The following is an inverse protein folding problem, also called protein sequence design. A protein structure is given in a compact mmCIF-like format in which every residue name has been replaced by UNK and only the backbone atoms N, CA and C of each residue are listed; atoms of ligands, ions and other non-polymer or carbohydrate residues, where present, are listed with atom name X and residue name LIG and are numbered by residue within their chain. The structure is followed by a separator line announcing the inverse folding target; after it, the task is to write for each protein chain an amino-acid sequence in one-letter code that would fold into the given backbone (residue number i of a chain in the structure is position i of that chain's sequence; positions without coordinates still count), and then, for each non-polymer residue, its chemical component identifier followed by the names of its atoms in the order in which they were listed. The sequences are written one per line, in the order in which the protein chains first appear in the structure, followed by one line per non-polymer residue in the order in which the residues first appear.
data_IF_289107417309
#
_entry.id   IF_289107417309
#
_cell.length_a   1.000
_cell.length_b   1.000
_cell.length_c   1.000
_cell.angle_alpha   90.00
_cell.angle_beta   90.00
_cell.angle_gamma   90.00
#
_symmetry.space_group_name_H-M   'P 1'
#
loop_
_entity.id
_entity.type
_entity.pdbx_description
1 polymer ?
#
# COMPACT_ATOMS: atom_id res chain seq x y z
N UNK A 1 10.64 9.89 0.24
CA UNK A 1 9.97 8.73 0.09
C UNK A 1 10.43 7.49 -0.59
N UNK A 2 9.62 7.69 -1.62
CA UNK A 2 9.81 6.75 -3.41
C UNK A 2 11.32 7.24 -3.29
N UNK A 3 11.46 8.11 -3.73
CA UNK A 3 13.28 8.59 -4.06
C UNK A 3 14.48 7.78 -2.46
N UNK A 4 13.94 7.70 -1.62
CA UNK A 4 14.32 7.12 -0.78
C UNK A 4 14.90 5.39 -0.55
N UNK A 5 13.97 5.15 -0.67
CA UNK A 5 13.45 3.65 -0.89
C UNK A 5 13.98 3.30 -2.09
N UNK A 6 13.87 3.20 -3.42
CA UNK A 6 14.51 3.15 -4.42
C UNK A 6 16.32 3.32 -4.40
N UNK A 7 16.92 4.08 -3.57
CA UNK A 7 18.35 4.69 -3.27
C UNK A 7 18.27 3.38 -2.40
N UNK A 8 17.67 2.92 -1.19
CA UNK A 8 18.21 2.10 -0.50
C UNK A 8 18.31 0.64 -1.33
N UNK A 9 17.21 0.33 -2.67
CA UNK A 9 16.93 -1.02 -2.66
C UNK A 9 18.22 -1.35 -3.66
N UNK A 10 18.71 0.01 -4.15
CA UNK A 10 20.01 0.44 -5.18
C UNK A 10 21.11 -0.12 -4.57
N UNK A 11 21.20 0.48 -2.89
CA UNK A 11 22.16 0.63 -2.37
C UNK A 11 22.19 -1.17 -1.67
N UNK A 12 21.25 -2.46 -1.51
CA UNK A 12 21.08 -3.28 -1.49
C UNK A 12 22.09 -4.22 -2.45
N UNK A 13 21.46 -3.88 -3.80
CA UNK A 13 21.90 -4.66 -4.72
C UNK A 13 23.64 -4.77 -5.27
N UNK A 14 23.75 -3.44 -4.79
CA UNK A 14 25.06 -3.48 -5.57
C UNK A 14 26.17 -3.71 -4.09
N UNK A 15 25.60 -3.98 -2.94
CA UNK A 15 26.35 -4.15 -1.70
C UNK A 15 25.96 -5.68 -1.16
N UNK A 16 24.90 -6.04 -1.21
CA UNK A 16 24.70 -7.44 -0.47
C UNK A 16 24.14 -8.11 -1.39
N UNK A 17 22.58 -8.08 -2.78
CA UNK A 17 22.32 -8.96 -3.34
C UNK A 17 21.38 -8.63 -4.31
N UNK A 18 21.90 -9.13 -5.73
CA UNK A 18 21.03 -8.31 -6.86
C UNK A 18 19.16 -9.19 -6.87
N UNK A 19 18.96 -10.03 -5.97
CA UNK A 19 18.07 -10.99 -5.42
C UNK A 19 17.26 -10.05 -4.52
N UNK A 20 16.26 -9.23 -4.97
CA UNK A 20 15.42 -8.39 -3.85
C UNK A 20 14.05 -9.09 -3.95
N UNK A 21 13.39 -9.16 -3.00
CA UNK A 21 12.16 -9.21 -2.93
C UNK A 21 11.35 -7.79 -2.32
N UNK A 22 10.56 -6.90 -2.82
CA UNK A 22 9.65 -5.76 -2.20
C UNK A 22 8.89 -6.33 -1.58
N UNK A 23 8.75 -5.98 -0.40
CA UNK A 23 7.25 -6.15 0.83
C UNK A 23 7.04 -5.31 1.45
N UNK A 24 5.79 -4.97 1.49
CA UNK A 24 5.50 -3.91 2.49
C UNK A 24 3.79 -4.19 3.09
N UNK A 25 3.23 -3.66 4.06
CA UNK A 25 2.35 -3.60 4.69
C UNK A 25 1.13 -2.28 4.84
N UNK A 26 0.40 -2.53 4.65
CA UNK A 26 -0.49 -1.07 4.35
C UNK A 26 0.09 0.08 3.83
N UNK A 27 0.25 1.40 4.10
CA UNK A 27 1.22 2.31 3.37
C UNK A 27 2.69 1.59 3.18
N UNK A 28 2.78 0.89 3.42
CA UNK A 28 4.23 0.00 2.86
C UNK A 28 3.85 -1.03 1.70
N UNK A 29 2.96 -1.44 1.27
CA UNK A 29 2.55 -1.96 0.30
C UNK A 29 2.31 -0.64 -1.17
N UNK A 30 2.05 0.28 -0.45
CA UNK A 30 1.89 1.31 -1.96
C UNK A 30 3.44 1.85 -1.77
N UNK A 31 4.64 1.66 -0.89
CA UNK A 31 5.67 2.50 -1.14
C UNK A 31 6.41 1.08 -1.47
N UNK A 32 6.18 -0.16 -1.31
CA UNK A 32 6.67 -1.57 -2.66
C UNK A 32 6.25 -1.72 -4.02
N UNK A 33 5.28 -1.21 -4.35
CA UNK A 33 4.88 -1.22 -5.59
C UNK A 33 5.24 0.46 -6.65
N UNK A 34 5.46 1.77 -5.65
CA UNK A 34 5.78 2.69 -6.25
C UNK A 34 7.52 2.30 -6.37
N UNK A 35 8.31 2.14 -5.40
CA UNK A 35 9.39 1.88 -5.84
C UNK A 35 9.81 1.04 -6.83
N UNK A 36 9.05 0.11 -6.83
CA UNK A 36 9.36 -0.93 -7.97
C UNK A 36 9.42 -0.41 -9.44
N UNK A 37 8.20 0.05 -9.52
CA UNK A 37 7.90 0.94 -10.66
C UNK A 37 9.01 1.83 -11.21
N UNK A 38 9.72 2.41 -10.29
CA UNK A 38 10.53 3.23 -10.30
C UNK A 38 12.28 3.12 -10.36
N UNK A 39 12.48 1.37 -10.13
CA UNK A 39 13.30 0.70 -10.62
C UNK A 39 13.92 0.53 -12.25
N UNK A 40 15.14 0.88 -12.34
CA UNK A 40 15.71 1.10 -14.17
C UNK A 40 16.83 -0.13 -13.40
N UNK A 41 17.61 -0.14 -13.28
CA UNK A 41 18.82 -1.24 -13.07
C UNK A 41 18.62 -3.04 -12.50
N UNK A 42 17.11 -2.24 -11.83
CA UNK A 42 17.15 -3.74 -10.95
C UNK A 42 15.66 -4.35 -11.20
N UNK A 43 15.68 -5.29 -11.42
CA UNK A 43 14.63 -6.01 -11.99
C UNK A 43 13.91 -7.03 -10.28
N UNK A 44 13.02 -6.26 -9.03
CA UNK A 44 13.04 -7.50 -7.95
C UNK A 44 12.63 -8.64 -8.39
N UNK A 45 12.46 -9.67 -8.08
CA UNK A 45 12.37 -11.03 -7.93
C UNK A 45 10.59 -11.06 -8.00
N UNK A 46 10.19 -10.61 -6.84
CA UNK A 46 8.69 -10.20 -6.78
C UNK A 46 8.75 -8.91 -5.83
N UNK A 47 7.24 -8.34 -6.27
CA UNK A 47 6.32 -7.99 -4.92
C UNK A 47 5.29 -8.15 -4.49
N UNK A 48 5.39 -8.39 -2.61
CA UNK A 48 4.50 -8.72 -1.78
C UNK A 48 3.85 -6.95 -1.14
N UNK A 49 2.26 -7.45 -1.86
CA UNK A 49 1.79 -6.31 -0.75
C UNK A 49 0.56 -6.96 -0.21
N UNK A 50 0.93 -6.72 1.61
CA UNK A 50 0.04 -7.03 2.45
C UNK A 50 -0.87 -5.98 2.86
N UNK A 51 -2.73 -6.27 2.61
CA UNK A 51 -3.43 -4.96 3.09
C UNK A 51 -3.10 -4.20 2.32
N UNK A 52 -2.08 -3.69 1.18
CA UNK A 52 -1.84 -2.61 1.14
C UNK A 52 -2.95 -1.55 -0.16
N UNK A 53 -2.29 -0.29 0.50
CA UNK A 53 -2.88 0.99 -0.43
C UNK A 53 -2.34 0.97 -1.69
N UNK A 54 -3.05 0.27 -2.92
CA UNK A 54 -2.34 -0.31 -3.88
C UNK A 54 -2.61 1.04 -5.10
N UNK A 55 -3.89 1.30 -5.11
CA UNK A 55 -4.85 2.00 -5.94
C UNK A 55 -5.22 3.77 -5.42
N UNK A 56 -4.31 4.72 -5.64
CA UNK A 56 -5.27 5.92 -5.02
C UNK A 56 -6.02 6.32 -6.18
N UNK A 57 -6.16 5.58 -7.53
CA UNK A 57 -7.43 6.36 -7.95
C UNK A 57 -8.56 5.68 -7.68
N UNK A 58 -8.79 5.34 -7.18
CA UNK A 58 -10.04 4.42 -6.21
C UNK A 58 -10.94 5.59 -5.70
N UNK A 59 -11.90 5.12 -5.55
CA UNK A 59 -13.10 5.87 -4.94
C UNK A 59 -13.03 6.44 -3.56
N UNK A 60 -12.48 4.81 -2.53
CA UNK A 60 -11.89 5.26 -1.42
C UNK A 60 -10.92 6.75 -1.47
N UNK A 61 -10.22 6.58 -2.27
CA UNK A 61 -9.25 7.80 -2.16
C UNK A 61 -9.43 9.22 -3.27
N UNK A 62 -10.51 9.20 -3.89
CA UNK A 62 -10.63 10.23 -4.87
C UNK A 62 -12.14 10.80 -4.06
N UNK A 63 -13.40 9.99 -3.27
CA UNK A 63 -14.16 10.46 -2.92
C UNK A 63 -14.23 10.42 -1.83
N UNK A 64 -13.63 9.57 -0.92
CA UNK A 64 -13.39 9.44 0.53
C UNK A 64 -14.27 8.10 0.84
N UNK A 65 -13.65 7.59 2.26
CA UNK A 65 -13.92 6.35 2.61
C UNK A 65 -13.94 6.50 4.68
N UNK A 66 -14.82 6.19 5.29
CA UNK A 66 -14.34 5.72 6.72
C UNK A 66 -13.36 4.54 6.75
N UNK A 67 -12.59 5.72 7.86
CA UNK A 67 -10.99 4.11 8.56
C UNK A 67 -11.72 3.61 9.41
N UNK A 68 -11.39 2.05 9.80
CA UNK A 68 -11.98 1.52 10.85
C UNK A 68 -13.41 1.72 11.40
N UNK A 69 -14.07 2.28 10.01
CA UNK A 69 -15.73 1.95 10.63
C UNK A 69 -15.76 2.95 11.94
N UNK A 70 -14.97 4.40 11.83
CA UNK A 70 -15.20 5.81 12.25
C UNK A 70 -16.39 6.10 11.90
N UNK A 71 -17.41 7.20 12.68
CA UNK A 71 -18.20 7.70 12.34
C UNK A 71 -17.75 9.00 11.34
N UNK A 72 -18.55 9.95 10.98
CA UNK A 72 -17.92 10.89 10.61
C UNK A 72 -17.44 12.48 11.30
N UNK A 73 -16.72 12.94 10.73
CA UNK A 73 -15.59 14.03 11.63
C UNK A 73 -16.64 15.27 11.32
N UNK A 74 -17.32 15.62 12.56
CA UNK A 74 -17.92 16.99 12.60
C UNK A 74 -17.44 18.06 12.69
N UNK A 75 -16.17 18.03 12.36
CA UNK A 75 -14.90 19.50 12.33
C UNK A 75 -14.17 18.76 11.26
N UNK A 76 -14.64 18.21 9.98
CA UNK A 76 -13.97 18.02 9.14
C UNK A 76 -13.19 18.74 7.99
N UNK A 77 -13.89 20.31 7.92
CA UNK A 77 -13.06 21.19 7.27
C UNK A 77 -12.09 21.99 7.76
N UNK A 78 -12.04 22.15 9.45
CA UNK A 78 -11.43 22.52 10.01
C UNK A 78 -10.09 21.88 9.96
N UNK A 79 -10.63 20.55 10.14
CA UNK A 79 -9.02 19.44 10.29
C UNK A 79 -8.40 19.53 8.91
N UNK A 80 -9.09 19.66 7.87
CA UNK A 80 -8.71 20.07 6.42
C UNK A 80 -7.83 21.39 6.25
N UNK A 81 -8.15 22.20 6.42
CA UNK A 81 -7.39 23.35 6.46
C UNK A 81 -6.25 23.27 7.50
N UNK A 82 -6.34 22.55 9.14
CA UNK A 82 -5.35 22.81 9.38
C UNK A 82 -4.10 21.85 9.02
N UNK A 83 -4.56 20.43 8.11
CA UNK A 83 -3.51 19.57 6.89
C UNK A 83 -2.67 20.83 6.47
N UNK A 84 -3.55 21.52 5.87
CA UNK A 84 -3.18 22.46 4.50
C UNK A 84 -2.23 23.51 5.27
N UNK A 85 -2.47 23.63 6.25
CA UNK A 85 -1.44 24.88 6.86
C UNK A 85 0.02 24.12 7.91
N UNK A 86 -0.38 23.10 8.12
CA UNK A 86 0.78 22.90 8.53
C UNK A 86 1.67 21.94 7.79
N UNK A 87 1.12 21.54 6.23
CA UNK A 87 1.66 20.96 5.50
C UNK A 87 3.18 22.10 4.62
N UNK A 88 2.11 23.80 4.30
CA UNK A 88 2.84 24.83 4.34
C UNK A 88 3.74 25.50 4.87
N UNK A 89 3.25 25.03 6.81
CA UNK A 89 4.17 25.53 7.48
C UNK A 89 5.82 25.23 6.93
N UNK A 90 5.99 23.97 6.31
CA UNK A 90 6.79 23.02 6.47
C UNK A 90 7.40 22.31 7.83
N UNK A 91 6.86 22.73 8.94
CA UNK A 91 7.39 22.26 10.27
C UNK A 91 7.17 20.67 10.36
N UNK A 92 7.76 20.33 11.43
CA UNK A 92 7.81 18.88 11.64
C UNK A 92 6.74 18.02 12.52
N UNK A 93 5.86 17.94 12.27
CA UNK A 93 4.76 17.93 12.62
C UNK A 93 4.49 16.36 13.51
N UNK A 94 5.30 15.29 12.95
CA UNK A 94 5.41 14.41 13.69
C UNK A 94 6.04 13.50 14.06
N UNK A 95 7.18 14.16 14.81
CA UNK A 95 8.37 13.82 15.45
C UNK A 95 8.29 12.84 16.82
N UNK A 96 7.29 11.99 16.73
CA UNK A 96 7.01 11.26 18.12
C UNK A 96 6.27 9.70 17.44
N UNK A 97 6.71 8.54 18.37
CA UNK A 97 6.32 7.39 18.33
C UNK A 97 4.80 7.14 18.11
N UNK A 98 4.70 6.29 17.12
CA UNK A 98 2.86 6.50 16.84
C UNK A 98 1.71 6.13 18.07
N UNK A 99 0.87 6.76 18.40
CA UNK A 99 -0.22 7.04 19.67
C UNK A 99 -0.88 5.54 19.53
N UNK A 100 -0.66 5.22 21.28
CA UNK A 100 -1.78 4.19 21.37
C UNK A 100 -2.60 4.62 21.56
N UNK A 101 -3.17 6.01 21.60
CA UNK A 101 -4.35 6.80 21.83
C UNK A 101 -4.86 7.39 20.55
N UNK A 102 -6.04 6.60 20.06
CA UNK A 102 -6.49 6.89 18.80
C UNK A 102 -7.78 8.32 19.02
N UNK A 103 -7.17 9.10 20.24
CA UNK A 103 -7.99 10.74 20.61
C UNK A 103 -6.51 11.35 20.04
N UNK A 104 -5.20 11.03 19.98
CA UNK A 104 -4.52 11.79 19.41
C UNK A 104 -4.77 12.36 17.74
N UNK A 105 -4.15 13.52 17.84
CA UNK A 105 -4.40 14.25 16.28
C UNK A 105 -3.73 13.75 15.13
N UNK A 106 -2.78 12.66 15.65
CA UNK A 106 -2.71 12.55 14.10
C UNK A 106 -4.06 11.00 13.40
N UNK A 107 -4.58 10.67 14.75
CA UNK A 107 -5.59 9.78 14.16
C UNK A 107 -7.05 10.58 13.62
N UNK A 108 -6.93 12.03 13.99
CA UNK A 108 -7.90 12.63 13.60
C UNK A 108 -7.79 13.32 12.15
N UNK A 109 -6.09 13.61 11.55
CA UNK A 109 -5.92 14.04 10.93
C UNK A 109 -6.01 12.76 9.67
N UNK A 110 -5.42 11.68 10.03
CA UNK A 110 -5.68 10.61 9.20
C UNK A 110 -7.30 10.19 8.60
N UNK A 111 -8.21 10.27 9.96
CA UNK A 111 -9.43 9.92 9.57
C UNK A 111 -10.06 11.05 8.71
N UNK A 112 -9.68 12.20 8.54
CA UNK A 112 -9.78 13.31 7.89
C UNK A 112 -9.70 13.40 6.48
N UNK A 113 -8.01 12.22 6.45
CA UNK A 113 -7.68 12.59 4.95
C UNK A 113 -8.78 11.10 4.22
N UNK A 114 -8.98 10.34 5.12
CA UNK A 114 -9.67 8.91 4.73
C UNK A 114 -11.24 10.04 4.18
N UNK A 115 -11.73 10.09 5.44
CA UNK A 115 -13.35 11.12 4.90
C UNK A 115 -13.83 11.71 4.10
N UNK A 116 -12.56 12.73 3.56
CA UNK A 116 -12.27 13.94 2.54
C UNK A 116 -11.81 13.36 1.04
N UNK A 117 -11.06 11.94 0.68
CA UNK A 117 -10.18 11.54 0.03
C UNK A 117 -9.44 12.02 -0.30
N UNK A 118 -8.31 12.52 0.53
CA UNK A 118 -7.37 13.80 0.16
C UNK A 118 -5.81 12.83 0.01
N UNK A 119 -6.01 11.31 -0.55
CA UNK A 119 -4.47 10.90 -0.19
C UNK A 119 -3.67 11.18 -1.51
N UNK A 120 -4.32 11.48 -3.11
CA UNK A 120 -3.47 11.97 -4.06
C UNK A 120 -3.20 12.89 -3.87
N UNK A 121 -4.18 14.21 -3.19
CA UNK A 121 -3.81 15.68 -2.92
C UNK A 121 -2.37 15.62 -2.08
N UNK A 122 -2.32 14.80 -1.11
CA UNK A 122 -1.21 14.48 -0.21
C UNK A 122 0.13 14.20 -0.57
N UNK A 123 -0.14 13.18 -1.19
CA UNK A 123 1.21 12.56 -2.26
C UNK A 123 1.80 13.40 -3.13
N UNK A 124 0.91 14.13 -3.97
CA UNK A 124 1.41 15.03 -5.02
C UNK A 124 1.43 16.72 -4.56
N UNK A 125 0.96 16.92 -3.32
CA UNK A 125 0.48 18.52 -3.01
C UNK A 125 -0.15 19.56 -4.27
N UNK A 126 -1.05 18.76 -5.25
CA UNK A 126 -1.63 19.50 -6.26
C UNK A 126 -3.55 19.35 -5.24
N UNK A 127 -3.58 20.47 -4.81
CA UNK A 127 -5.27 20.90 -3.94
C UNK A 127 -5.90 20.49 -5.52
N UNK A 128 -6.92 19.70 -4.84
CA UNK A 128 -8.13 19.78 -5.86
C UNK A 128 -7.88 18.62 -6.88
N UNK A 129 -6.41 17.47 -6.84
CA UNK A 129 -6.09 16.44 -7.88
C UNK A 129 -7.44 14.90 -7.35
N UNK A 130 -7.81 15.08 -6.31
CA UNK A 130 -8.29 14.10 -6.01
C UNK A 130 -9.41 13.92 -6.49
N UNK A 131 -10.31 15.13 -6.50
CA UNK A 131 -11.96 15.27 -7.20
C UNK A 131 -11.02 15.53 -8.71
N UNK A 132 -10.57 15.61 -9.12
CA UNK A 132 -10.53 15.93 -10.51
C UNK A 132 -9.77 14.15 -11.16
N UNK A 133 -9.52 13.67 -10.86
CA UNK A 133 -9.25 11.98 -10.93
C UNK A 133 -10.59 11.53 -10.44
N UNK A 134 -11.61 11.87 -9.93
CA UNK A 134 -13.09 11.40 -9.94
C UNK A 134 -13.92 11.52 -10.72
N UNK A 135 -13.50 13.14 -11.45
CA UNK A 135 -14.16 13.52 -12.15
C UNK A 135 -14.11 13.17 -13.93
N UNK A 136 -12.28 13.42 -14.06
CA UNK A 136 -11.86 13.49 -15.36
C UNK A 136 -11.09 11.85 -15.56
N UNK A 137 -10.71 10.92 -14.79
CA UNK A 137 -10.23 10.10 -14.31
C UNK A 137 -8.73 10.38 -14.38
N UNK A 138 -8.23 9.07 -14.55
CA UNK A 138 -6.61 9.45 -13.95
C UNK A 138 -5.91 9.91 -15.04
N UNK A 139 -6.13 10.07 -16.44
CA UNK A 139 -5.71 10.96 -17.30
C UNK A 139 -5.25 12.34 -16.95
N UNK A 140 -6.09 12.62 -15.56
CA UNK A 140 -5.54 14.35 -15.58
C UNK A 140 -4.66 14.42 -14.56
N UNK A 141 -3.46 13.68 -14.19
CA UNK A 141 -2.74 13.50 -13.32
C UNK A 141 -1.74 13.89 -14.25
N UNK A 142 -1.07 14.84 -13.98
CA UNK A 142 0.37 15.72 -14.33
C UNK A 142 1.74 14.62 -14.74
N UNK A 143 2.55 14.71 -15.77
CA UNK A 143 3.16 13.71 -15.87
C UNK A 143 4.51 13.73 -14.47
N UNK A 144 4.41 15.04 -14.03
CA UNK A 144 5.69 14.70 -12.88
C UNK A 144 5.15 14.04 -11.65
N UNK A 145 3.83 13.77 -11.64
CA UNK A 145 3.10 13.00 -10.34
C UNK A 145 2.75 11.90 -10.75
N UNK A 146 2.88 10.96 -11.78
CA UNK A 146 2.54 9.80 -12.10
C UNK A 146 3.29 8.93 -11.10
N UNK A 147 4.41 9.01 -11.00
CA UNK A 147 5.19 8.40 -9.97
C UNK A 147 4.53 7.73 -8.44
N UNK A 148 4.02 8.42 -8.52
CA UNK A 148 2.60 8.17 -7.29
C UNK A 148 1.63 7.32 -7.43
N UNK A 149 1.50 7.15 -8.60
CA UNK A 149 0.11 6.23 -9.60
C UNK A 149 0.81 5.10 -9.92
N UNK A 150 1.59 3.97 -9.43
CA UNK A 150 2.06 3.13 -10.32
C UNK A 150 1.23 2.04 -11.09
N UNK A 151 0.20 1.98 -10.30
CA UNK A 151 -0.48 1.20 -11.16
C UNK A 151 -1.18 1.29 -12.60
N UNK A 152 -1.57 2.52 -13.11
CA UNK A 152 -1.79 3.26 -13.98
C UNK A 152 -0.96 3.69 -15.00
N UNK A 153 0.51 4.16 -14.58
CA UNK A 153 1.10 4.53 -15.45
C UNK A 153 2.53 3.54 -15.90
N UNK A 154 3.04 2.09 -14.90
CA UNK A 154 4.23 1.81 -14.94
C UNK A 154 4.45 0.63 -14.90
N UNK A 155 2.58 0.22 -14.88
CA UNK A 155 2.79 -1.32 -15.94
C UNK A 155 2.85 -1.74 -16.96
N UNK A 156 4.06 -2.82 -16.53
CA UNK A 156 4.40 -3.18 -18.28
C UNK A 156 4.87 -4.98 -18.02
N UNK A 157 5.48 -5.68 -19.08
CA UNK A 157 6.35 -6.76 -18.86
C UNK A 157 7.60 -6.93 -17.96
N UNK A 158 7.78 -5.72 -17.97
CA UNK A 158 9.10 -5.15 -16.95
C UNK A 158 9.15 -5.41 -15.40
N UNK A 159 7.89 -5.29 -15.14
CA UNK A 159 6.89 -5.01 -13.81
C UNK A 159 6.91 -6.39 -13.30
N UNK A 160 7.97 -6.51 -11.63
CA UNK A 160 8.24 -7.34 -11.23
C UNK A 160 6.75 -8.14 -11.10
N UNK A 161 6.78 -9.79 -10.77
CA UNK A 161 5.33 -10.68 -10.42
C UNK A 161 5.39 -10.06 -8.97
N UNK A 162 3.90 -10.11 -8.59
CA UNK A 162 3.40 -9.72 -7.49
C UNK A 162 2.62 -9.93 -7.36
N UNK A 163 2.58 -10.75 -5.42
CA UNK A 163 1.54 -10.83 -4.75
C UNK A 163 0.77 -9.98 -3.69
N UNK A 164 -0.64 -10.41 -3.77
CA UNK A 164 -1.43 -9.49 -3.19
C UNK A 164 -2.16 -10.10 -2.08
N UNK A 165 -1.54 -10.11 -0.35
CA UNK A 165 -2.11 -10.67 0.37
C UNK A 165 -3.36 -9.68 0.89
N UNK A 166 -4.75 -10.22 1.14
CA UNK A 166 -5.47 -9.23 2.06
C UNK A 166 -6.57 -9.91 2.64
N UNK A 167 -6.95 -9.81 3.98
CA UNK A 167 -8.25 -9.80 4.81
C UNK A 167 -9.31 -9.29 4.15
N UNK A 168 -10.27 -10.05 3.72
CA UNK A 168 -11.77 -10.02 3.12
C UNK A 168 -12.69 -9.01 4.04
N UNK A 169 -12.30 -8.64 5.09
CA UNK A 169 -13.32 -8.37 6.38
C UNK A 169 -11.94 -6.48 7.02
N UNK A 170 -11.13 -6.38 6.32
CA UNK A 170 -10.20 -5.08 6.72
C UNK A 170 -10.72 -4.18 6.64
N UNK A 171 -10.85 -3.62 8.06
CA UNK A 171 -11.92 -2.11 7.87
C UNK A 171 -10.94 -0.86 7.81
N UNK A 172 -9.36 -1.13 7.55
CA UNK A 172 -8.77 0.28 7.68
C UNK A 172 -8.70 0.54 6.20
N UNK A 173 -8.18 -0.60 5.18
CA UNK A 173 -7.83 -0.84 3.97
C UNK A 173 -9.13 -1.50 3.40
N UNK A 174 -9.82 -0.67 2.39
CA UNK A 174 -10.84 -1.63 1.48
C UNK A 174 -9.99 -2.63 0.47
N UNK A 175 -10.84 -4.18 0.92
CA UNK A 175 -10.41 -5.27 0.25
C UNK A 175 -10.26 -5.23 -1.61
N UNK A 176 -11.16 -3.87 -1.97
CA UNK A 176 -11.01 -3.86 -3.45
C UNK A 176 -9.60 -3.28 -4.13
N UNK A 177 -8.91 -2.46 -3.20
CA UNK A 177 -7.69 -2.34 -3.54
C UNK A 177 -6.39 -3.35 -3.63
N UNK A 178 -6.67 -4.96 -3.46
CA UNK A 178 -5.73 -5.82 -3.84
C UNK A 178 -6.85 -6.04 -5.24
N UNK A 179 -7.96 -6.45 -5.38
CA UNK A 179 -9.04 -7.23 -6.22
C UNK A 179 -8.51 -6.15 -7.20
N UNK A 180 -8.69 -4.74 -7.69
CA UNK A 180 -8.57 -3.43 -8.44
C UNK A 180 -6.70 -3.74 -9.09
N UNK A 181 -5.72 -4.08 -8.26
CA UNK A 181 -4.53 -4.32 -8.56
C UNK A 181 -3.97 -5.44 -9.02
N UNK A 182 -4.37 -6.13 -8.86
CA UNK A 182 -4.82 -7.70 -8.95
C UNK A 182 -5.21 -7.76 -10.89
N UNK A 183 -6.21 -7.21 -11.01
CA UNK A 183 -7.14 -7.17 -11.90
C UNK A 183 -5.85 -5.84 -13.11
N UNK A 184 -5.38 -4.84 -12.50
CA UNK A 184 -4.66 -3.88 -13.76
C UNK A 184 -3.63 -4.67 -13.41
N UNK A 185 -3.09 -5.29 -12.87
CA UNK A 185 -1.26 -6.42 -12.96
C UNK A 185 -1.92 -7.34 -14.21
N UNK A 186 -2.90 -8.04 -14.12
CA UNK A 186 -3.35 -8.79 -15.07
C UNK A 186 -3.69 -8.65 -16.35
N UNK A 187 -3.89 -7.77 -16.77
CA UNK A 187 -4.62 -6.51 -17.93
C UNK A 187 -3.20 -6.51 -18.55
N UNK A 188 -2.20 -6.28 -17.99
CA UNK A 188 -0.98 -5.44 -18.44
C UNK A 188 -0.57 -6.57 -18.47
N UNK A 189 -0.38 -7.82 -18.03
CA UNK A 189 0.27 -9.23 -18.98
C UNK A 189 1.37 -9.30 -17.64
N UNK A 190 1.54 -8.39 -16.28
CA UNK A 190 2.01 -8.92 -15.12
C UNK A 190 2.00 -10.06 -14.71
N UNK A 191 2.64 -11.05 -14.41
CA UNK A 191 2.40 -12.34 -13.40
C UNK A 191 1.76 -11.80 -11.97
N UNK A 192 0.77 -12.20 -11.24
CA UNK A 192 0.32 -11.66 -10.27
C UNK A 192 -0.63 -13.08 -9.73
N UNK A 193 -0.46 -12.70 -8.52
CA UNK A 193 -1.67 -13.60 -7.50
C UNK A 193 -1.95 -12.95 -6.28
N UNK A 194 -3.88 -13.35 -5.99
CA UNK A 194 -4.12 -12.65 -5.26
C UNK A 194 -4.68 -13.79 -3.97
N UNK A 195 -4.75 -13.57 -2.85
CA UNK A 195 -4.99 -14.16 -1.69
C UNK A 195 -5.38 -13.17 -0.65
N UNK A 196 -6.91 -13.68 -0.80
CA UNK A 196 -8.01 -13.30 0.02
C UNK A 196 -8.29 -14.19 1.32
N UNK A 197 -7.96 -13.64 2.71
CA UNK A 197 -8.13 -14.18 3.74
C UNK A 197 -9.67 -13.93 4.16
N UNK A 198 -10.22 -15.07 4.40
CA UNK A 198 -11.72 -14.56 4.97
C UNK A 198 -11.83 -14.31 6.41
N UNK A 199 -12.56 -13.58 6.52
CA UNK A 199 -12.98 -12.60 7.73
C UNK A 199 -11.65 -12.31 8.91
N UNK A 200 -10.51 -11.81 7.84
CA UNK A 200 -9.09 -11.19 8.51
C UNK A 200 -9.64 -9.45 8.35
N UNK A 201 -9.27 -9.28 9.34
CA UNK A 201 -8.93 -7.25 9.48
C UNK A 201 -7.80 -6.70 9.01
N UNK A 202 -7.44 -5.58 9.06
CA UNK A 202 -6.04 -5.01 9.15
C UNK A 202 -5.19 -5.83 9.75
N UNK A 203 -4.18 -5.99 9.73
CA UNK A 203 -2.79 -6.75 10.57
C UNK A 203 -2.78 -7.91 11.03
N UNK A 204 -4.13 -8.50 10.53
CA UNK A 204 -4.28 -9.92 10.88
C UNK A 204 -2.94 -11.11 11.12
N UNK A 205 -1.96 -11.16 10.62
CA UNK A 205 -0.87 -11.56 10.18
C UNK A 205 -0.04 -11.12 11.36
N UNK A 206 0.43 -9.97 11.86
CA UNK A 206 0.94 -9.81 12.75
C UNK A 206 0.39 -9.63 14.56
N UNK A 207 -1.19 -10.03 14.54
CA UNK A 207 -2.02 -10.02 15.32
C UNK A 207 -2.28 -11.65 15.80
N UNK A 208 -2.52 -12.30 14.95
CA UNK A 208 -2.77 -14.04 15.09
C UNK A 208 -1.91 -14.70 15.06
N UNK A 209 -0.56 -14.39 13.90
CA UNK A 209 0.58 -15.47 14.13
C UNK A 209 1.73 -14.97 15.11
N UNK A 210 1.63 -16.16 15.80
CA UNK A 210 2.74 -15.85 17.44
C UNK A 210 4.36 -15.80 16.77
N UNK A 211 5.11 -14.87 16.93
CA UNK A 211 6.29 -14.77 16.43
C UNK A 211 7.44 -15.90 17.32
N UNK A 212 6.54 -16.81 17.89
CA UNK A 212 7.57 -18.10 18.68
C UNK A 212 8.12 -18.91 17.46
N UNK A 213 8.87 -18.84 16.32
CA UNK A 213 9.37 -18.94 15.07
C UNK A 213 10.48 -21.05 15.36
N UNK A 214 9.64 -21.27 16.92
CA UNK A 214 10.84 -22.51 17.08
C UNK A 214 10.01 -23.68 17.71
N UNK A 215 8.61 -23.23 17.69
CA UNK A 215 7.38 -24.42 17.72
C UNK A 215 6.48 -24.25 16.70
N UNK A 216 6.89 -24.63 15.77
CA UNK A 216 5.41 -26.02 14.52
C UNK A 216 4.66 -26.71 15.90
N UNK A 217 3.90 -25.63 16.64
CA UNK A 217 2.60 -26.46 16.88
C UNK A 217 1.67 -27.29 16.09
N UNK A 218 1.77 -28.75 15.87
CA UNK A 218 0.83 -28.90 14.56
C UNK A 218 -0.44 -29.00 14.98
N UNK A 219 -0.71 -28.53 16.29
CA UNK A 219 -2.05 -28.49 16.55
C UNK A 219 -2.79 -27.35 16.17
N UNK A 220 -2.91 -26.60 15.48
CA UNK A 220 -3.26 -25.16 15.22
C UNK A 220 -2.71 -25.02 14.13
N UNK A 221 -3.83 -26.23 13.10
CA UNK A 221 -4.08 -25.71 11.87
C UNK A 221 -5.15 -24.21 11.56
N UNK A 222 -4.48 -23.23 12.02
CA UNK A 222 -5.16 -22.09 11.56
C UNK A 222 -5.20 -22.32 9.71
N UNK A 223 -6.28 -21.77 9.52
CA UNK A 223 -6.61 -21.83 7.96
C UNK A 223 -5.73 -20.71 7.22
N UNK A 224 -5.34 -19.43 7.97
CA UNK A 224 -4.37 -18.58 7.72
C UNK A 224 -3.37 -19.24 7.39
N UNK A 225 -2.56 -20.10 8.09
CA UNK A 225 -1.34 -20.78 7.15
C UNK A 225 -1.33 -21.43 6.07
N UNK A 226 -2.28 -21.66 5.51
CA UNK A 226 -2.41 -22.15 4.13
C UNK A 226 -2.66 -20.93 3.41
N UNK A 227 -2.95 -19.90 3.66
CA UNK A 227 -2.89 -18.55 2.87
C UNK A 227 -1.44 -18.16 2.49
N UNK A 228 -0.95 -17.92 3.65
CA UNK A 228 0.44 -17.28 3.98
C UNK A 228 1.29 -18.50 3.30
N UNK A 229 1.20 -19.96 2.97
CA UNK A 229 2.19 -20.89 2.19
C UNK A 229 2.20 -20.86 0.76
N UNK A 230 0.73 -20.74 0.46
CA UNK A 230 0.10 -20.09 -0.75
C UNK A 230 1.01 -19.02 -1.28
N UNK A 231 0.80 -17.93 -0.62
CA UNK A 231 2.25 -16.67 -1.08
C UNK A 231 3.18 -17.38 -1.15
N UNK A 232 3.80 -18.00 -0.19
CA UNK A 232 5.23 -18.46 -0.63
C UNK A 232 5.81 -19.22 -1.40
N UNK A 233 4.64 -20.44 -1.72
CA UNK A 233 4.86 -20.95 -2.84
C UNK A 233 4.89 -20.25 -4.29
N UNK A 234 4.29 -18.88 -4.44
CA UNK A 234 4.23 -18.29 -5.86
C UNK A 234 5.86 -17.83 -5.38
N UNK A 235 5.93 -16.80 -4.52
CA UNK A 235 7.29 -16.37 -3.92
C UNK A 235 8.76 -17.19 -4.79
N UNK A 236 8.38 -18.27 -4.04
CA UNK A 236 9.44 -19.21 -4.46
C UNK A 236 9.63 -19.80 -5.83
N UNK A 237 8.26 -20.28 -6.63
CA UNK A 237 8.10 -20.63 -8.02
C UNK A 237 9.04 -19.44 -9.20
N UNK A 238 8.88 -18.40 -8.49
CA UNK A 238 9.52 -16.89 -8.98
C UNK A 238 10.91 -16.92 -9.18
N UNK A 239 11.11 -17.03 -7.73
CA UNK A 239 12.12 -17.19 -7.32
C UNK A 239 13.43 -18.31 -8.56
N UNK A 240 12.83 -19.21 -8.32
CA UNK A 240 13.79 -20.79 -8.82
C UNK A 240 13.49 -20.58 -10.44
N UNK A 241 12.64 -19.89 -10.91
CA UNK A 241 12.81 -19.48 -12.66
C UNK A 241 13.84 -18.33 -12.90
N UNK A 242 14.87 -17.70 -11.81
CA UNK A 242 15.53 -16.85 -12.35
C UNK A 242 17.45 -17.44 -11.85
N UNK A 243 17.28 -18.85 -11.32
CA UNK A 243 18.38 -19.70 -11.29
C UNK A 243 18.95 -20.05 -12.40
#
# INVERSE_FOLDING_TARGET
MIADAVSAINWVADNVSSRIVLAGSSAGGFLAFAAAAQLRNIRPLAVLSVYGINDLTSDEYTQGTSIMGAPPLSNLDELIEELHAARASGASICEYEFPEDLADKRMQWISAIHEAGLYPELMTGLKGISSKIAAEGVGSVPDEYRTFFPLDFFLGHNFPPTVLLHGDADSCVSVEQSKRAYEKLTESGVKAHLELVPGKDHGFDAMEVSVDTDHENPAEESPLFAHLRAVLDFIDQTVKKHN
#
